data_IF_932439722135
#
_entry.id   IF_932439722135
#
_cell.length_a   1.000
_cell.length_b   1.000
_cell.length_c   1.000
_cell.angle_alpha   90.00
_cell.angle_beta   90.00
_cell.angle_gamma   90.00
#
_symmetry.space_group_name_H-M   'P 1'
#
loop_
_entity.id
_entity.type
_entity.pdbx_description
1 polymer ?
#
# COMPACT_ATOMS: atom_id res chain seq x y z
N UNK A 1 17.39 62.59 -48.69
CA UNK A 1 17.47 62.67 -47.32
C UNK A 1 18.24 61.27 -47.41
N UNK A 2 19.51 60.91 -47.36
CA UNK A 2 21.00 61.45 -47.15
C UNK A 2 21.00 61.78 -45.93
N UNK A 3 21.89 61.20 -44.86
CA UNK A 3 23.39 61.06 -45.42
C UNK A 3 23.89 60.15 -44.32
N UNK A 4 24.68 59.41 -44.75
CA UNK A 4 26.44 59.03 -44.27
C UNK A 4 27.35 58.70 -45.10
N UNK A 5 28.63 59.01 -45.36
CA UNK A 5 29.65 58.84 -46.17
C UNK A 5 30.54 57.85 -45.31
N UNK A 6 30.73 56.76 -45.78
CA UNK A 6 32.21 56.88 -46.60
C UNK A 6 33.14 56.82 -45.56
N UNK A 7 34.18 55.36 -45.30
CA UNK A 7 35.46 55.28 -45.23
C UNK A 7 36.14 54.36 -45.25
N UNK A 8 36.57 54.67 -47.04
CA UNK A 8 37.81 53.34 -46.87
C UNK A 8 39.49 53.65 -46.05
N UNK A 9 40.16 52.65 -46.14
CA UNK A 9 39.82 51.30 -46.24
C UNK A 9 41.40 50.45 -45.92
N UNK A 10 42.07 49.68 -46.63
CA UNK A 10 43.20 49.01 -46.93
C UNK A 10 44.11 48.28 -45.69
N UNK A 11 44.10 46.94 -46.01
CA UNK A 11 45.51 45.92 -45.55
C UNK A 11 44.73 44.62 -45.18
N UNK A 12 45.03 44.37 -46.50
CA UNK A 12 44.81 42.45 -47.16
C UNK A 12 46.31 41.62 -46.42
N UNK A 13 45.99 40.43 -45.90
CA UNK A 13 46.79 39.99 -46.03
C UNK A 13 46.10 38.68 -46.26
N UNK A 14 46.88 37.64 -46.84
CA UNK A 14 45.92 36.99 -48.16
C UNK A 14 45.86 35.32 -47.50
N UNK A 15 45.13 34.06 -48.27
CA UNK A 15 45.13 32.98 -48.60
C UNK A 15 45.30 31.80 -47.50
N UNK A 16 45.33 31.73 -46.74
CA UNK A 16 46.15 30.64 -45.77
C UNK A 16 45.33 30.13 -44.20
N UNK A 17 45.04 29.33 -44.32
CA UNK A 17 45.12 28.18 -43.24
C UNK A 17 44.23 28.49 -41.56
N UNK A 18 42.95 29.66 -41.50
CA UNK A 18 42.59 29.17 -40.70
C UNK A 18 41.63 27.63 -40.65
N UNK A 19 42.44 26.89 -41.12
CA UNK A 19 41.68 25.88 -40.00
C UNK A 19 42.17 26.06 -38.58
N UNK A 20 41.47 26.48 -38.03
CA UNK A 20 41.25 26.64 -36.72
C UNK A 20 40.53 25.26 -36.29
N UNK A 21 41.44 23.72 -35.53
CA UNK A 21 40.74 22.52 -35.29
C UNK A 21 39.41 22.53 -34.79
N UNK A 22 38.47 22.80 -34.83
CA UNK A 22 37.65 22.45 -33.95
C UNK A 22 37.39 21.20 -33.65
N UNK A 23 37.79 20.78 -32.40
CA UNK A 23 38.40 19.31 -32.41
C UNK A 23 37.31 18.66 -32.82
N UNK A 24 37.40 17.59 -33.89
CA UNK A 24 36.68 16.79 -34.01
C UNK A 24 36.10 15.76 -32.91
N UNK A 25 34.92 15.47 -32.98
CA UNK A 25 34.43 14.47 -31.95
C UNK A 25 35.38 13.70 -31.39
N UNK A 26 35.98 14.04 -30.53
CA UNK A 26 36.41 12.94 -29.41
C UNK A 26 35.39 11.97 -28.97
N UNK A 27 34.18 11.20 -30.12
CA UNK A 27 33.50 10.00 -29.45
C UNK A 27 35.02 9.40 -28.73
N UNK A 28 35.01 9.83 -27.47
CA UNK A 28 35.54 8.81 -26.20
C UNK A 28 34.83 7.79 -26.36
N UNK A 29 34.93 6.65 -26.84
CA UNK A 29 34.31 5.27 -26.21
C UNK A 29 34.17 5.33 -24.67
N UNK A 30 32.74 5.73 -24.61
CA UNK A 30 32.69 5.45 -23.12
C UNK A 30 33.05 4.28 -22.38
N UNK A 31 34.14 3.91 -21.56
CA UNK A 31 34.70 2.54 -20.86
C UNK A 31 33.65 2.14 -20.37
N UNK A 32 33.76 0.48 -20.58
CA UNK A 32 32.85 -0.17 -20.11
C UNK A 32 32.65 0.18 -18.61
N UNK A 33 33.34 0.26 -18.06
CA UNK A 33 33.44 0.63 -16.22
C UNK A 33 32.43 1.44 -16.25
N UNK A 34 31.97 2.89 -17.02
CA UNK A 34 31.05 3.53 -16.94
C UNK A 34 30.23 3.35 -17.14
N UNK A 35 29.42 2.52 -17.75
CA UNK A 35 28.31 2.42 -17.98
C UNK A 35 28.12 0.77 -16.85
N UNK A 36 28.74 -0.08 -16.59
CA UNK A 36 28.40 -0.47 -15.30
C UNK A 36 28.39 0.12 -14.33
N UNK A 37 28.98 1.44 -13.68
CA UNK A 37 28.97 2.31 -12.95
C UNK A 37 27.50 2.77 -13.24
N UNK A 38 27.07 3.27 -14.02
CA UNK A 38 25.80 4.08 -14.51
C UNK A 38 24.35 2.80 -14.50
N UNK A 39 24.58 1.54 -15.06
CA UNK A 39 23.64 0.42 -14.63
C UNK A 39 23.26 0.22 -13.29
N UNK A 40 24.40 0.19 -12.44
CA UNK A 40 24.41 -0.32 -10.40
C UNK A 40 23.53 0.94 -10.04
N UNK A 41 23.95 2.71 -10.58
CA UNK A 41 23.51 3.76 -10.10
C UNK A 41 21.74 3.51 -10.43
N UNK A 42 21.67 3.32 -11.69
CA UNK A 42 20.11 3.01 -12.07
C UNK A 42 19.21 2.11 -11.31
N UNK A 43 19.69 0.86 -11.10
CA UNK A 43 19.28 -0.39 -10.73
C UNK A 43 19.25 0.22 -8.96
N UNK A 44 20.58 0.85 -8.51
CA UNK A 44 19.73 1.20 -6.81
C UNK A 44 18.95 2.31 -6.76
N UNK A 45 18.91 3.10 -7.79
CA UNK A 45 17.25 4.25 -7.99
C UNK A 45 16.33 3.06 -8.30
N UNK A 46 16.07 2.38 -9.15
CA UNK A 46 14.53 1.98 -9.20
C UNK A 46 14.97 0.91 -7.77
N UNK A 47 15.16 0.60 -7.11
CA UNK A 47 14.98 -0.57 -5.84
C UNK A 47 14.52 0.59 -4.95
N UNK A 48 15.33 1.82 -4.35
CA UNK A 48 14.83 2.43 -3.95
C UNK A 48 13.23 3.02 -4.21
N UNK A 49 12.90 3.26 -5.36
CA UNK A 49 11.69 3.88 -6.19
C UNK A 49 10.79 2.70 -5.20
N UNK A 50 11.24 1.66 -6.19
CA UNK A 50 9.84 0.04 -5.79
C UNK A 50 9.74 -0.06 -3.85
N UNK A 51 11.05 0.11 -3.38
CA UNK A 51 10.52 0.06 -1.94
C UNK A 51 9.55 1.36 -1.38
N UNK A 52 10.01 2.79 -1.89
CA UNK A 52 9.20 4.41 -1.70
C UNK A 52 7.90 3.96 -2.30
N UNK A 53 7.68 3.04 -3.09
CA UNK A 53 6.43 2.45 -3.81
C UNK A 53 5.80 2.18 -3.12
N UNK A 54 6.40 0.86 -2.80
CA UNK A 54 5.65 -0.53 -1.88
C UNK A 54 5.67 -0.19 -0.59
N UNK A 55 5.92 0.95 0.05
CA UNK A 55 5.52 1.55 1.09
C UNK A 55 4.88 2.64 0.81
N UNK A 56 4.36 3.42 0.22
CA UNK A 56 3.51 4.41 0.18
C UNK A 56 2.14 3.54 0.00
N UNK A 57 1.96 2.34 -1.03
CA UNK A 57 0.74 1.52 -1.39
C UNK A 57 0.40 1.05 0.43
N UNK A 58 1.83 0.12 1.11
CA UNK A 58 1.34 -0.20 2.12
C UNK A 58 0.53 0.87 3.46
N UNK A 59 1.22 2.21 3.46
CA UNK A 59 0.16 3.20 3.92
C UNK A 59 -0.99 3.63 3.47
N UNK A 60 -1.23 3.52 2.58
CA UNK A 60 -2.54 3.43 2.10
C UNK A 60 -3.82 2.94 2.22
N UNK A 61 -3.37 1.52 2.00
CA UNK A 61 -3.98 0.52 2.20
C UNK A 61 -4.43 0.01 3.80
N UNK A 62 -2.81 0.33 4.60
CA UNK A 62 -3.72 0.67 5.92
C UNK A 62 -4.68 1.50 6.87
N UNK A 63 -4.39 2.82 6.04
CA UNK A 63 -5.12 3.92 5.90
C UNK A 63 -6.86 3.40 5.73
N UNK A 64 -6.92 2.97 4.77
CA UNK A 64 -7.87 2.60 4.07
C UNK A 64 -8.28 1.44 5.44
N UNK A 65 -7.81 0.44 5.54
CA UNK A 65 -7.98 -0.39 6.21
C UNK A 65 -8.56 0.22 7.73
N UNK A 66 -7.92 0.83 8.48
CA UNK A 66 -7.93 2.03 9.69
C UNK A 66 -9.21 2.62 9.30
N UNK A 67 -9.36 3.24 8.36
CA UNK A 67 -10.66 3.82 8.02
C UNK A 67 -11.83 3.35 7.81
N UNK A 68 -12.07 1.70 7.24
CA UNK A 68 -12.86 0.73 7.77
C UNK A 68 -13.18 0.29 8.78
N UNK A 69 -12.02 0.10 10.07
CA UNK A 69 -12.26 -0.49 11.18
C UNK A 69 -13.06 0.72 12.00
N UNK A 70 -12.47 2.10 11.71
CA UNK A 70 -13.27 3.01 12.65
C UNK A 70 -14.97 2.79 11.76
N UNK A 71 -14.82 3.25 11.00
CA UNK A 71 -16.71 2.91 10.67
C UNK A 71 -17.27 2.17 10.63
N UNK A 72 -16.62 0.63 11.03
CA UNK A 72 -17.38 -0.57 11.55
C UNK A 72 -17.61 -0.45 12.55
N UNK A 73 -16.84 0.11 13.40
CA UNK A 73 -16.92 0.05 15.52
C UNK A 73 -17.86 1.19 15.84
N UNK A 74 -17.93 2.79 14.68
CA UNK A 74 -18.70 3.32 15.26
C UNK A 74 -19.84 3.15 15.02
N UNK A 75 -20.12 2.68 13.27
CA UNK A 75 -21.63 1.74 13.22
C UNK A 75 -21.96 0.98 13.69
N UNK A 76 -21.21 0.06 14.29
CA UNK A 76 -21.95 -0.77 14.94
C UNK A 76 -22.06 -0.19 16.29
N UNK A 77 -21.88 0.64 16.91
CA UNK A 77 -21.60 1.34 18.51
C UNK A 77 -23.79 2.10 18.18
N UNK A 78 -23.26 2.56 16.93
CA UNK A 78 -24.90 3.44 16.86
C UNK A 78 -26.03 2.13 16.28
N UNK A 79 -25.40 0.88 16.12
CA UNK A 79 -26.90 -0.18 15.62
C UNK A 79 -26.69 -0.82 17.29
N UNK A 80 -25.83 -0.73 17.36
CA UNK A 80 -26.14 -1.78 19.35
C UNK A 80 -26.90 -0.64 20.54
N UNK A 81 -26.59 0.15 20.12
CA UNK A 81 -27.43 1.06 20.95
C UNK A 81 -29.02 1.27 20.31
N UNK A 82 -29.08 1.33 18.79
CA UNK A 82 -30.52 1.33 18.49
C UNK A 82 -31.10 -0.50 18.91
N UNK A 83 -30.41 -0.79 18.90
CA UNK A 83 -30.88 -2.23 19.68
C UNK A 83 -31.09 -2.23 21.18
N UNK A 84 -30.28 -2.03 21.47
CA UNK A 84 -31.03 -1.83 23.11
C UNK A 84 -32.13 -0.85 23.24
N UNK A 85 -32.57 0.23 22.47
CA UNK A 85 -34.08 0.45 22.80
C UNK A 85 -35.14 -0.33 22.07
N UNK A 86 -34.43 -1.19 21.14
CA UNK A 86 -35.60 -1.81 20.15
C UNK A 86 -36.15 -3.43 21.18
N UNK A 87 -34.60 -3.89 21.98
CA UNK A 87 -35.24 -4.71 23.20
C UNK A 87 -35.74 -4.35 24.40
N UNK A 88 -35.52 -2.91 24.74
CA UNK A 88 -35.85 -2.02 25.44
C UNK A 88 -37.94 -1.74 24.99
N UNK A 89 -38.20 -1.29 23.88
CA UNK A 89 -39.76 -1.34 23.60
C UNK A 89 -39.81 -2.74 23.11
N UNK A 90 -39.56 -3.76 22.95
CA UNK A 90 -40.05 -5.31 22.97
C UNK A 90 -40.55 -5.45 24.36
N UNK A 91 -39.59 -5.28 25.53
CA UNK A 91 -39.62 -5.59 26.77
C UNK A 91 -41.06 -4.84 27.38
N UNK A 92 -41.38 -3.76 27.31
CA UNK A 92 -42.07 -2.86 27.40
C UNK A 92 -43.33 -3.24 26.69
N UNK A 93 -43.24 -3.53 25.27
CA UNK A 93 -44.44 -4.12 24.40
C UNK A 93 -45.25 -5.37 25.08
N UNK A 94 -44.00 -6.36 25.74
CA UNK A 94 -44.82 -7.61 26.36
C UNK A 94 -45.18 -7.35 27.49
N UNK A 95 -44.63 -6.32 28.07
CA UNK A 95 -45.24 -6.29 30.01
C UNK A 95 -46.53 -5.55 29.97
N UNK A 96 -47.01 -5.06 28.63
CA UNK A 96 -48.53 -5.03 28.58
C UNK A 96 -49.30 -6.21 28.54
N UNK A 97 -48.92 -7.30 28.50
CA UNK A 97 -49.29 -8.62 28.53
C UNK A 97 -49.00 -9.49 29.89
N UNK A 98 -47.88 -9.76 30.10
CA UNK A 98 -47.13 -10.37 30.96
C UNK A 98 -46.65 -9.29 32.23
N UNK A 99 -46.02 -9.81 33.21
CA UNK A 99 -45.99 -9.16 34.73
C UNK A 99 -44.34 -8.51 34.06
N UNK A 100 -43.86 -7.26 34.58
CA UNK A 100 -42.98 -6.84 33.91
C UNK A 100 -41.60 -7.54 34.12
N UNK A 101 -41.26 -8.35 35.21
CA UNK A 101 -40.29 -9.00 35.52
C UNK A 101 -40.10 -10.47 34.73
N UNK A 102 -41.15 -10.94 33.86
CA UNK A 102 -41.22 -11.97 33.53
C UNK A 102 -40.98 -11.31 32.24
N UNK A 103 -41.61 -10.26 31.24
CA UNK A 103 -41.45 -9.76 30.32
C UNK A 103 -39.67 -9.58 29.59
N UNK A 104 -39.03 -8.94 31.24
CA UNK A 104 -37.68 -8.61 30.90
C UNK A 104 -37.13 -10.22 30.99
N UNK A 105 -37.14 -11.02 31.57
CA UNK A 105 -36.36 -12.54 31.75
C UNK A 105 -37.29 -13.41 30.18
N UNK A 106 -38.19 -12.91 29.69
CA UNK A 106 -38.02 -13.77 28.28
C UNK A 106 -37.50 -13.52 26.96
N UNK A 107 -37.48 -11.75 26.93
CA UNK A 107 -36.98 -11.01 26.43
C UNK A 107 -35.05 -10.89 26.26
N UNK A 108 -34.67 -11.17 27.59
CA UNK A 108 -33.27 -11.37 27.57
C UNK A 108 -33.26 -12.76 27.32
N UNK A 109 -33.76 -13.75 28.29
CA UNK A 109 -33.48 -14.78 27.54
C UNK A 109 -33.58 -15.87 26.34
N UNK A 110 -34.10 -14.79 25.34
CA UNK A 110 -34.14 -14.97 23.83
C UNK A 110 -32.70 -14.42 23.24
N UNK A 111 -32.38 -13.05 23.81
CA UNK A 111 -31.33 -12.76 23.28
C UNK A 111 -29.87 -13.39 23.77
N UNK A 112 -29.81 -13.77 25.06
CA UNK A 112 -28.97 -14.53 25.81
C UNK A 112 -28.73 -15.53 24.80
N UNK A 113 -29.60 -16.55 24.11
CA UNK A 113 -29.66 -17.90 23.46
C UNK A 113 -28.81 -17.78 22.21
N UNK A 114 -29.67 -16.20 21.55
CA UNK A 114 -29.05 -15.97 20.35
C UNK A 114 -27.26 -15.79 20.25
N UNK A 115 -27.34 -14.83 20.96
CA UNK A 115 -26.14 -14.09 21.63
C UNK A 115 -25.16 -15.49 22.02
N UNK A 116 -25.57 -16.99 22.52
CA UNK A 116 -24.65 -17.46 23.12
C UNK A 116 -23.79 -18.66 21.62
N UNK A 117 -25.05 -18.88 20.94
CA UNK A 117 -25.08 -19.53 19.90
C UNK A 117 -24.00 -18.53 19.15
N UNK A 118 -24.01 -17.49 18.76
CA UNK A 118 -22.95 -16.52 18.09
C UNK A 118 -21.83 -16.60 18.93
N UNK A 119 -21.66 -16.66 20.15
CA UNK A 119 -20.29 -17.02 20.57
C UNK A 119 -20.24 -18.41 19.98
N UNK A 120 -20.72 -19.05 20.35
CA UNK A 120 -20.24 -20.66 20.36
C UNK A 120 -19.39 -20.96 18.68
N UNK A 121 -20.08 -20.26 17.58
CA UNK A 121 -20.23 -20.03 16.46
C UNK A 121 -18.69 -19.39 15.49
N UNK A 122 -18.68 -18.06 16.56
CA UNK A 122 -17.45 -17.20 16.15
C UNK A 122 -16.29 -18.16 16.72
N UNK A 123 -15.72 -18.20 17.86
CA UNK A 123 -15.12 -19.11 18.55
C UNK A 123 -14.76 -20.27 17.78
N UNK A 124 -15.19 -21.48 17.01
CA UNK A 124 -15.07 -21.90 15.95
C UNK A 124 -14.07 -21.52 15.10
N UNK A 125 -14.63 -20.75 14.29
CA UNK A 125 -14.03 -20.08 13.26
C UNK A 125 -12.79 -19.38 13.45
N UNK A 126 -12.47 -18.83 14.81
CA UNK A 126 -11.28 -18.22 15.39
C UNK A 126 -10.44 -19.28 15.78
N UNK A 127 -10.24 -20.68 15.64
CA UNK A 127 -9.42 -21.49 16.59
C UNK A 127 -7.99 -21.38 15.45
N UNK A 128 -7.19 -21.58 15.75
CA UNK A 128 -6.01 -21.29 15.31
C UNK A 128 -5.81 -22.58 14.61
N UNK A 129 -6.51 -23.56 14.05
CA UNK A 129 -6.21 -24.29 12.87
C UNK A 129 -6.80 -23.84 11.91
N UNK A 130 -8.02 -23.10 12.33
CA UNK A 130 -8.60 -22.20 10.83
C UNK A 130 -8.04 -20.92 10.65
N UNK A 131 -7.27 -20.79 11.29
CA UNK A 131 -6.58 -19.55 10.89
C UNK A 131 -4.83 -19.32 10.73
N UNK A 132 -4.29 -20.64 10.49
CA UNK A 132 -3.34 -20.81 9.71
C UNK A 132 -3.38 -21.06 8.52
N UNK A 133 -2.89 -20.24 7.67
CA UNK A 133 -2.71 -20.19 6.47
C UNK A 133 -2.05 -21.64 6.04
N UNK A 134 -2.25 -22.60 5.72
CA UNK A 134 -1.91 -23.75 5.32
C UNK A 134 -0.78 -24.26 4.45
N UNK A 135 -1.57 -23.65 3.08
CA UNK A 135 -0.59 -23.35 1.67
C UNK A 135 0.33 -22.66 1.84
N UNK A 136 0.96 -20.90 2.49
CA UNK A 136 1.72 -20.44 2.43
C UNK A 136 2.88 -20.72 3.39
N UNK A 137 2.55 -21.35 4.17
CA UNK A 137 3.70 -22.17 4.99
C UNK A 137 4.13 -23.27 4.64
N UNK A 138 2.91 -24.14 3.93
CA UNK A 138 4.13 -25.03 3.24
C UNK A 138 4.96 -24.79 2.07
N UNK A 139 4.19 -23.99 1.38
CA UNK A 139 5.26 -23.04 0.36
C UNK A 139 6.52 -22.70 0.82
N UNK A 140 6.75 -22.12 1.83
CA UNK A 140 7.54 -21.09 2.04
C UNK A 140 8.41 -22.08 2.59
N UNK A 141 8.10 -23.70 3.19
CA UNK A 141 8.94 -24.93 3.32
C UNK A 141 9.74 -25.57 2.27
N UNK A 142 8.56 -25.37 1.38
CA UNK A 142 9.41 -25.68 0.41
C UNK A 142 10.43 -25.27 -0.13
N UNK A 143 9.88 -23.85 -0.39
CA UNK A 143 11.14 -23.28 -1.21
C UNK A 143 12.47 -22.77 0.52
N UNK A 144 12.41 -23.08 1.13
CA UNK A 144 13.06 -23.12 2.15
C UNK A 144 14.31 -24.65 2.41
N UNK A 145 13.31 -25.74 1.65
CA UNK A 145 14.29 -27.04 1.63
C UNK A 145 14.81 -26.78 0.47
N UNK A 146 14.16 -26.49 -0.82
CA UNK A 146 14.97 -26.14 -2.15
C UNK A 146 15.95 -25.38 -1.66
N UNK A 147 16.20 -24.13 -1.10
CA UNK A 147 17.25 -23.27 -0.87
C UNK A 147 18.27 -23.96 -0.28
N UNK A 148 18.27 -24.75 0.80
CA UNK A 148 19.00 -25.45 1.85
C UNK A 148 19.55 -26.73 1.00
N UNK A 149 19.49 -27.13 -0.24
CA UNK A 149 19.56 -27.91 -0.90
C UNK A 149 20.77 -27.84 -1.52
N UNK A 150 20.43 -26.46 -2.40
CA UNK A 150 21.22 -25.76 -3.40
C UNK A 150 22.61 -25.30 -2.63
N UNK A 151 22.48 -24.79 -1.51
CA UNK A 151 23.41 -24.16 -0.78
C UNK A 151 24.47 -25.86 0.17
N UNK A 152 23.71 -26.57 0.16
CA UNK A 152 24.74 -27.54 0.94
C UNK A 152 25.89 -28.70 -0.60
N UNK A 153 25.32 -28.32 -1.67
CA UNK A 153 26.20 -28.91 -2.61
C UNK A 153 27.60 -27.95 -3.13
#
# INVERSE_FOLDING_TARGET
>A
MSTESAHGGSGAPGPEDRLDGRPEAGRTERPLTALLTDLAQETGDLVRKEVELARAELSEKATQATRGAINLTVGGAVCFLGLIFLLLSATLALATVVEPWAAALIVGGAVLLIGGIMVLSGRSKLSADNLQPRRTVETLKEDGRWAKAQIGR
#
